data_IF_476033949615
#
_entry.id   IF_476033949615
#
_cell.length_a   1.000
_cell.length_b   1.000
_cell.length_c   1.000
_cell.angle_alpha   90.00
_cell.angle_beta   90.00
_cell.angle_gamma   90.00
#
_symmetry.space_group_name_H-M   'P 1'
#
loop_
_entity.id
_entity.type
_entity.pdbx_description
1 polymer ?
#
# COMPACT_ATOMS: atom_id res chain seq x y z
N UNK A 1 -39.17 -14.87 49.79
CA UNK A 1 -37.84 -13.96 49.31
C UNK A 1 -37.11 -14.42 48.10
N UNK A 2 -37.04 -13.79 47.15
CA UNK A 2 -36.82 -12.38 46.84
C UNK A 2 -35.43 -12.50 47.27
N UNK A 3 -34.34 -12.57 46.31
CA UNK A 3 -34.37 -11.57 45.17
C UNK A 3 -33.40 -11.90 44.01
N UNK A 4 -33.59 -11.48 42.73
CA UNK A 4 -32.89 -11.33 41.21
C UNK A 4 -31.76 -10.76 41.98
N UNK A 5 -30.34 -10.71 41.04
CA UNK A 5 -30.28 -10.03 40.11
C UNK A 5 -28.66 -10.43 39.85
N UNK A 6 -27.84 -9.64 38.78
CA UNK A 6 -28.27 -10.07 37.45
C UNK A 6 -26.73 -10.59 36.36
N UNK A 7 -27.04 -10.84 35.08
CA UNK A 7 -26.34 -10.05 34.02
C UNK A 7 -24.99 -10.62 34.17
N UNK A 8 -24.74 -11.86 33.26
CA UNK A 8 -23.56 -12.46 32.49
C UNK A 8 -23.68 -11.28 31.11
N UNK A 9 -23.06 -9.71 31.27
CA UNK A 9 -22.62 -9.42 30.34
C UNK A 9 -21.89 -9.71 28.94
N UNK A 10 -22.31 -10.70 27.68
CA UNK A 10 -21.58 -10.78 27.15
C UNK A 10 -21.18 -9.58 26.32
N UNK A 11 -20.08 -9.72 26.70
CA UNK A 11 -18.83 -8.88 25.80
C UNK A 11 -19.69 -9.01 24.14
N UNK A 12 -20.21 -7.85 23.80
CA UNK A 12 -20.24 -7.99 22.31
C UNK A 12 -18.40 -7.89 22.14
N UNK A 13 -17.80 -9.05 21.06
CA UNK A 13 -16.78 -8.12 20.78
C UNK A 13 -16.66 -7.30 19.71
N UNK A 14 -16.50 -5.96 20.18
CA UNK A 14 -17.08 -4.81 19.70
C UNK A 14 -15.78 -5.24 17.82
N UNK A 15 -16.44 -5.67 16.90
CA UNK A 15 -15.79 -6.25 16.24
C UNK A 15 -14.84 -5.11 15.08
N UNK A 16 -13.40 -4.93 15.82
CA UNK A 16 -12.87 -3.71 15.45
C UNK A 16 -13.03 -3.51 13.70
N UNK A 17 -13.56 -2.76 13.56
CA UNK A 17 -13.28 -2.00 11.59
C UNK A 17 -11.79 -2.42 11.29
N UNK A 18 -12.53 -3.30 10.08
CA UNK A 18 -11.40 -4.33 9.26
C UNK A 18 -10.52 -3.69 8.78
N UNK A 19 -10.85 -2.19 8.72
CA UNK A 19 -9.78 -1.25 8.20
C UNK A 19 -10.08 0.54 8.61
N UNK A 20 -9.09 1.20 8.71
CA UNK A 20 -9.27 2.28 9.25
C UNK A 20 -9.53 3.13 8.55
N UNK A 21 -10.58 4.26 8.36
CA UNK A 21 -11.02 4.80 7.76
C UNK A 21 -9.65 6.13 6.59
N UNK A 22 -8.81 6.39 6.76
CA UNK A 22 -7.61 6.22 5.67
C UNK A 22 -7.34 5.10 4.99
N UNK A 23 -7.61 3.45 5.18
CA UNK A 23 -6.92 2.58 4.11
C UNK A 23 -8.49 2.48 3.79
N UNK A 24 -9.82 2.82 4.06
CA UNK A 24 -10.81 2.40 3.28
C UNK A 24 -10.34 3.73 2.00
N UNK A 25 -10.21 4.84 2.04
CA UNK A 25 -10.57 5.79 1.43
C UNK A 25 -9.31 5.38 0.36
N UNK A 26 -8.01 4.77 0.92
CA UNK A 26 -7.00 4.44 0.06
C UNK A 26 -7.28 3.33 -1.30
N UNK A 27 -8.67 2.77 -0.45
CA UNK A 27 -9.10 0.99 -1.02
C UNK A 27 -9.60 1.57 -2.07
N UNK A 28 -10.47 2.62 -1.77
CA UNK A 28 -11.42 3.02 -2.86
C UNK A 28 -10.47 3.62 -3.91
N UNK A 29 -9.49 4.60 -3.45
CA UNK A 29 -8.78 5.42 -4.54
C UNK A 29 -7.96 4.07 -5.50
N UNK A 30 -7.15 3.03 -4.85
CA UNK A 30 -6.77 2.26 -5.51
C UNK A 30 -7.71 1.34 -6.88
N UNK A 31 -8.95 1.15 -6.59
CA UNK A 31 -9.86 0.94 -7.37
C UNK A 31 -10.20 1.91 -8.31
N UNK A 32 -10.26 3.06 -7.68
CA UNK A 32 -10.42 3.89 -8.99
C UNK A 32 -9.24 4.40 -10.14
N UNK A 33 -8.35 4.05 -9.60
CA UNK A 33 -6.92 4.24 -10.55
C UNK A 33 -6.68 3.00 -10.98
N UNK A 34 -7.46 1.81 -10.54
CA UNK A 34 -7.30 1.11 -11.47
C UNK A 34 -8.05 1.08 -12.83
N UNK A 35 -9.28 1.25 -12.16
CA UNK A 35 -10.35 1.56 -13.58
C UNK A 35 -9.84 2.64 -14.11
N UNK A 36 -9.22 4.22 -13.67
CA UNK A 36 -8.86 5.14 -15.22
C UNK A 36 -7.79 4.82 -15.77
N UNK A 37 -6.66 3.97 -14.80
CA UNK A 37 -5.49 3.40 -16.03
C UNK A 37 -5.94 2.45 -17.02
N UNK A 38 -6.82 1.30 -16.72
CA UNK A 38 -7.87 0.81 -17.49
C UNK A 38 -8.42 1.60 -18.82
N UNK A 39 -8.88 2.44 -19.10
CA UNK A 39 -9.82 3.26 -19.45
C UNK A 39 -8.83 4.29 -20.29
N UNK A 40 -8.21 4.76 -19.48
CA UNK A 40 -7.11 5.71 -19.93
C UNK A 40 -5.84 4.51 -21.21
N UNK A 41 -5.68 3.19 -20.91
CA UNK A 41 -4.81 2.81 -21.45
C UNK A 41 -5.68 2.38 -22.73
N UNK A 42 -6.92 2.04 -22.39
CA UNK A 42 -7.64 1.46 -23.56
C UNK A 42 -8.32 2.64 -24.87
N UNK A 43 -8.55 3.98 -24.24
CA UNK A 43 -8.22 5.11 -25.38
C UNK A 43 -7.16 5.65 -26.04
N UNK A 44 -5.91 5.02 -25.06
CA UNK A 44 -4.72 5.29 -25.81
C UNK A 44 -4.44 4.59 -27.17
N UNK A 45 -4.95 3.71 -27.47
CA UNK A 45 -5.28 2.35 -28.37
C UNK A 45 -5.97 2.19 -29.49
N UNK A 46 -7.30 3.18 -29.50
CA UNK A 46 -8.14 3.01 -30.31
C UNK A 46 -7.59 4.39 -31.28
N UNK A 47 -6.19 4.45 -31.72
CA UNK A 47 -5.77 5.93 -32.77
C UNK A 47 -4.89 5.62 -33.72
N UNK A 48 -5.47 5.10 -34.99
CA UNK A 48 -4.29 4.39 -35.51
C UNK A 48 -4.34 3.46 -36.16
N UNK A 49 -3.82 2.43 -37.27
CA UNK A 49 -3.84 0.65 -37.30
C UNK A 49 -2.16 0.56 -37.12
N UNK A 50 -1.91 -1.17 -36.60
CA UNK A 50 -1.02 -1.56 -36.31
C UNK A 50 -0.94 -2.08 -35.08
N UNK A 51 -1.64 -3.70 -35.50
CA UNK A 51 -2.17 -4.84 -33.77
C UNK A 51 -0.85 -4.48 -32.83
N UNK A 52 0.54 -4.61 -33.54
CA UNK A 52 1.43 -5.19 -32.16
C UNK A 52 2.07 -3.83 -31.87
N UNK A 53 2.42 -2.72 -32.63
CA UNK A 53 2.51 -1.08 -31.78
C UNK A 53 1.49 -0.89 -31.25
N UNK A 54 0.47 -1.00 -31.22
CA UNK A 54 -1.01 -0.67 -30.70
C UNK A 54 -0.53 -1.93 -29.29
N UNK A 55 -0.35 -2.68 -29.02
CA UNK A 55 -0.46 -3.43 -27.83
C UNK A 55 0.57 -3.14 -27.06
N UNK A 56 2.28 -2.56 -27.79
CA UNK A 56 2.96 -2.32 -26.77
C UNK A 56 2.90 -1.13 -26.44
N UNK A 57 1.95 -0.23 -26.85
CA UNK A 57 1.74 1.50 -26.36
C UNK A 57 0.35 1.06 -25.27
N UNK A 58 -0.45 0.00 -25.58
CA UNK A 58 -1.48 -0.10 -24.59
C UNK A 58 -0.72 -0.56 -23.24
N UNK A 59 0.05 -1.54 -23.25
CA UNK A 59 0.98 -2.02 -22.19
C UNK A 59 1.63 -1.01 -21.52
N UNK A 60 2.27 -0.12 -22.45
CA UNK A 60 2.99 1.15 -21.90
C UNK A 60 2.64 2.16 -21.10
N UNK A 61 1.49 2.22 -22.08
CA UNK A 61 0.51 3.91 -21.43
C UNK A 61 -0.14 2.88 -20.28
N UNK A 62 -0.53 2.02 -20.05
CA UNK A 62 -1.11 0.96 -18.81
C UNK A 62 0.25 1.05 -17.74
N UNK A 63 1.21 0.73 -17.95
CA UNK A 63 2.60 0.76 -16.64
C UNK A 63 2.66 2.53 -16.51
N UNK A 64 2.60 2.93 -17.55
CA UNK A 64 3.36 4.47 -17.10
C UNK A 64 2.08 5.42 -16.10
N UNK A 65 1.17 5.34 -16.55
CA UNK A 65 -0.48 5.48 -15.97
C UNK A 65 -0.56 4.75 -14.44
N UNK A 66 -0.08 3.28 -14.53
CA UNK A 66 0.04 2.53 -13.03
C UNK A 66 1.05 3.01 -12.37
N UNK A 67 2.27 3.09 -12.80
CA UNK A 67 3.51 3.99 -12.24
C UNK A 67 3.13 5.32 -11.40
N UNK A 68 2.40 5.99 -12.39
CA UNK A 68 1.97 7.54 -11.55
C UNK A 68 1.30 7.55 -10.98
N UNK A 69 -0.02 6.71 -10.82
CA UNK A 69 -1.00 6.33 -9.74
C UNK A 69 -0.11 5.77 -8.41
N UNK A 70 0.49 4.51 -8.18
CA UNK A 70 1.85 4.71 -7.30
C UNK A 70 2.21 5.35 -6.23
N UNK A 71 2.60 6.30 -7.43
CA UNK A 71 3.51 7.19 -6.99
C UNK A 71 2.94 8.60 -6.20
N UNK A 72 1.36 8.71 -6.70
CA UNK A 72 0.39 9.74 -6.01
C UNK A 72 0.06 8.89 -4.82
N UNK A 73 -0.41 7.69 -4.40
CA UNK A 73 -0.73 6.57 -3.68
C UNK A 73 0.33 6.84 -2.15
N UNK A 74 1.41 6.91 -2.84
CA UNK A 74 2.92 6.81 -1.49
C UNK A 74 3.03 8.32 -1.17
N UNK A 75 2.77 9.38 -1.89
CA UNK A 75 2.48 10.86 -1.41
C UNK A 75 1.52 11.14 -0.38
N UNK A 76 0.08 10.58 -0.57
CA UNK A 76 -1.05 10.38 0.44
C UNK A 76 -1.20 9.35 1.59
N UNK A 77 -0.24 8.56 1.35
CA UNK A 77 -0.02 7.92 2.06
C UNK A 77 1.51 7.98 3.17
N UNK A 78 1.90 8.99 3.14
CA UNK A 78 3.36 9.67 3.40
C UNK A 78 2.17 11.13 4.32
N UNK A 79 1.14 11.64 3.66
CA UNK A 79 1.27 12.85 4.26
C UNK A 79 -0.01 12.45 5.39
N UNK A 80 -0.68 11.14 5.12
CA UNK A 80 -1.17 10.58 6.13
C UNK A 80 -1.26 9.94 7.15
N UNK A 81 0.42 9.68 7.26
CA UNK A 81 0.78 8.59 8.37
C UNK A 81 1.65 9.82 8.84
N UNK A 82 1.86 10.81 8.20
CA UNK A 82 2.54 12.16 9.02
C UNK A 82 1.43 13.08 9.48
N UNK A 83 0.60 13.40 9.15
CA UNK A 83 -0.59 13.76 9.66
C UNK A 83 -1.42 13.06 10.78
N UNK A 84 -0.84 11.74 10.78
CA UNK A 84 -1.58 10.97 12.02
C UNK A 84 -0.71 10.92 13.26
N UNK A 85 0.38 10.63 13.11
CA UNK A 85 1.23 10.64 14.26
C UNK A 85 1.38 12.44 14.95
N UNK A 86 1.15 13.69 14.24
CA UNK A 86 1.37 14.77 14.24
C UNK A 86 -0.06 15.12 15.05
N UNK A 87 -0.98 14.60 14.59
CA UNK A 87 -2.40 14.68 15.67
C UNK A 87 -2.06 14.30 16.95
N UNK A 88 -1.58 13.02 16.59
CA UNK A 88 -1.21 12.20 17.83
C UNK A 88 -0.61 12.90 18.95
N UNK A 89 0.89 13.91 18.52
CA UNK A 89 1.71 14.23 19.38
C UNK A 89 0.78 15.70 19.76
N UNK A 90 0.06 16.51 18.92
CA UNK A 90 -0.84 17.70 19.20
C UNK A 90 -1.86 17.19 20.45
N UNK A 91 -2.46 16.29 20.15
CA UNK A 91 -3.33 15.55 21.16
C UNK A 91 -2.68 15.21 22.53
N UNK A 92 -1.82 14.65 22.72
CA UNK A 92 -0.57 14.76 23.62
C UNK A 92 -0.42 15.92 24.59
N UNK A 93 0.13 16.92 23.64
CA UNK A 93 0.65 18.19 24.02
C UNK A 93 -0.39 18.91 24.84
N UNK A 94 -1.65 19.03 24.23
CA UNK A 94 -2.85 19.38 24.64
C UNK A 94 -3.80 19.38 25.51
N UNK A 95 -3.30 17.98 26.27
CA UNK A 95 -4.06 16.92 27.13
C UNK A 95 -3.63 17.84 28.27
N UNK A 96 -4.25 18.52 29.04
CA UNK A 96 -4.13 18.64 30.67
C UNK A 96 -3.63 17.25 31.66
N UNK A 97 -4.76 16.29 31.26
CA UNK A 97 -4.51 15.54 32.23
C UNK A 97 -3.09 13.96 31.49
N UNK A 98 -2.46 13.98 32.65
CA UNK A 98 -1.36 13.29 32.45
C UNK A 98 -1.50 11.92 32.21
N UNK A 99 -2.56 11.43 33.05
CA UNK A 99 -2.87 10.03 32.78
C UNK A 99 -3.77 10.12 31.67
N UNK A 100 -4.60 10.71 31.33
CA UNK A 100 -5.04 10.47 29.57
C UNK A 100 -4.10 10.86 28.62
N UNK A 101 -3.14 11.37 28.40
CA UNK A 101 -2.04 11.68 27.65
C UNK A 101 -0.84 10.29 27.57
N UNK A 102 -0.76 9.49 28.65
CA UNK A 102 -0.02 8.57 29.03
C UNK A 102 -0.76 7.48 28.27
N UNK A 103 -2.16 7.50 28.67
CA UNK A 103 -3.00 6.40 27.31
C UNK A 103 -3.29 6.60 26.41
N UNK A 104 -3.09 7.47 26.05
CA UNK A 104 -3.15 8.08 24.56
C UNK A 104 -2.25 7.82 24.04
N UNK A 105 -1.17 7.75 24.28
CA UNK A 105 0.33 7.10 23.99
C UNK A 105 0.44 5.33 23.44
N UNK A 106 0.12 5.33 25.24
CA UNK A 106 -0.50 3.80 25.30
C UNK A 106 -1.24 2.90 23.98
N UNK A 107 -1.86 3.61 23.65
CA UNK A 107 -3.13 3.25 22.65
C UNK A 107 -2.90 2.97 21.20
N UNK A 108 -1.16 4.22 21.10
CA UNK A 108 -0.76 4.39 19.58
C UNK A 108 0.30 3.68 19.61
N UNK A 109 0.59 3.03 20.78
CA UNK A 109 1.23 1.87 20.52
C UNK A 109 1.65 0.69 19.69
N UNK A 110 2.28 0.04 18.59
CA UNK A 110 2.10 -1.16 18.27
C UNK A 110 1.64 -2.06 19.05
N UNK A 111 1.16 -3.08 18.88
CA UNK A 111 -0.04 -4.10 20.16
C UNK A 111 1.84 -4.71 20.20
N UNK A 112 2.61 -4.94 19.81
CA UNK A 112 3.99 -6.06 19.93
C UNK A 112 4.85 -5.13 20.85
N UNK A 113 4.68 -3.73 21.02
CA UNK A 113 5.60 -2.78 21.95
C UNK A 113 4.66 -2.22 23.18
N UNK A 114 3.74 -2.36 23.23
CA UNK A 114 2.46 -2.62 24.23
C UNK A 114 2.95 -2.86 25.97
N UNK A 115 3.59 -4.39 25.42
CA UNK A 115 3.72 -5.33 26.94
C UNK A 115 5.47 -5.03 27.22
N UNK A 116 5.98 -4.09 26.40
CA UNK A 116 7.48 -3.54 26.60
C UNK A 116 7.73 -2.49 26.98
N UNK A 117 6.55 -1.76 27.29
CA UNK A 117 7.07 0.11 27.60
C UNK A 117 5.96 0.52 28.47
N UNK A 118 7.11 0.41 29.94
CA UNK A 118 5.89 1.58 30.40
C UNK A 118 5.76 2.25 30.80
N UNK A 119 4.67 3.14 31.60
CA UNK A 119 4.11 3.93 31.92
C UNK A 119 4.96 5.24 32.14
N UNK A 120 6.37 4.89 32.58
CA UNK A 120 7.35 5.95 33.41
C UNK A 120 7.90 6.24 32.18
N UNK A 121 8.14 5.48 30.94
CA UNK A 121 8.64 5.79 30.06
C UNK A 121 7.94 6.47 29.17
N UNK A 122 6.38 6.20 28.67
CA UNK A 122 5.78 7.21 28.23
C UNK A 122 4.99 8.28 28.99
N UNK A 123 5.49 8.54 30.42
CA UNK A 123 5.54 10.17 30.75
C UNK A 123 6.42 10.91 30.70
N UNK A 124 8.14 9.97 30.49
CA UNK A 124 9.06 10.79 29.75
C UNK A 124 8.54 11.23 28.37
N UNK A 125 8.35 10.64 27.93
CA UNK A 125 7.78 11.00 26.31
C UNK A 125 7.10 12.05 25.99
N UNK A 126 6.21 11.92 27.10
CA UNK A 126 4.80 13.32 27.16
C UNK A 126 5.37 14.33 27.93
N UNK A 127 6.37 14.35 28.97
CA UNK A 127 6.81 15.68 29.11
C UNK A 127 8.13 16.70 28.64
N UNK A 128 8.51 15.32 27.31
CA UNK A 128 9.40 16.03 26.30
C UNK A 128 8.31 16.51 24.98
N UNK A 129 7.41 16.20 24.74
CA UNK A 129 6.32 16.43 24.24
C UNK A 129 5.85 17.97 24.24
N UNK A 130 5.46 18.27 26.03
CA UNK A 130 5.17 19.53 26.54
C UNK A 130 6.36 20.39 26.48
N UNK A 131 7.43 20.44 26.31
CA UNK A 131 8.69 21.16 26.22
C UNK A 131 8.88 21.09 24.89
N UNK A 132 8.04 20.41 23.78
CA UNK A 132 8.39 20.48 22.11
C UNK A 132 7.85 21.98 21.86
N UNK A 133 8.49 23.33 21.90
CA UNK A 133 7.48 24.80 21.41
C UNK A 133 7.73 24.65 20.04
N UNK A 134 7.85 23.62 19.24
CA UNK A 134 7.75 23.74 17.53
C UNK A 134 7.51 22.69 16.65
N UNK A 135 6.55 22.02 17.34
CA UNK A 135 4.96 21.03 16.43
C UNK A 135 4.95 21.91 15.06
N UNK A 136 4.93 21.76 14.16
CA UNK A 136 3.90 22.39 13.01
C UNK A 136 2.67 22.46 13.21
N UNK A 137 2.23 22.94 12.27
CA UNK A 137 0.86 23.46 12.67
C UNK A 137 -0.57 22.20 12.05
N UNK A 138 0.66 21.78 10.83
CA UNK A 138 -0.36 20.90 9.70
C UNK A 138 0.98 20.13 9.15
N UNK A 139 0.07 18.92 8.84
CA UNK A 139 1.36 18.06 8.14
C UNK A 139 1.87 18.37 6.68
N UNK A 140 2.67 19.23 6.50
CA UNK A 140 2.82 19.40 4.85
C UNK A 140 4.11 18.34 4.08
N UNK A 141 4.04 18.77 2.29
CA UNK A 141 4.94 18.00 1.94
C UNK A 141 6.33 18.53 2.07
N UNK A 142 7.45 17.98 1.97
CA UNK A 142 8.29 17.99 2.16
C UNK A 142 9.35 17.78 0.85
N UNK A 143 10.33 18.18 0.23
CA UNK A 143 10.67 18.20 -1.19
C UNK A 143 11.14 16.49 -1.73
N UNK A 144 11.52 15.83 -0.29
CA UNK A 144 12.51 14.51 -0.46
C UNK A 144 10.95 13.78 -0.56
N UNK A 145 9.29 14.35 -0.39
CA UNK A 145 8.71 13.01 -0.55
C UNK A 145 8.32 12.84 -1.78
N UNK A 146 8.35 13.97 -3.02
CA UNK A 146 8.37 14.20 -4.24
C UNK A 146 9.69 13.34 -5.16
N UNK A 147 10.66 13.44 -4.12
CA UNK A 147 11.73 12.16 -5.02
C UNK A 147 11.65 10.74 -4.74
N UNK A 148 11.06 10.43 -3.01
CA UNK A 148 10.65 9.11 -2.89
C UNK A 148 9.21 8.59 -4.06
N UNK A 149 8.85 9.30 -4.36
CA UNK A 149 7.60 9.12 -5.36
C UNK A 149 7.86 8.74 -6.63
N UNK A 150 9.01 9.79 -7.30
CA UNK A 150 9.98 9.70 -8.59
C UNK A 150 10.33 8.14 -8.09
N UNK A 151 11.10 7.89 -7.22
CA UNK A 151 11.73 6.58 -6.74
C UNK A 151 10.88 5.08 -7.20
N UNK A 152 9.74 5.57 -7.00
CA UNK A 152 8.27 4.46 -6.84
C UNK A 152 7.72 4.40 -8.32
N UNK A 153 7.37 5.96 -9.30
CA UNK A 153 7.23 5.78 -10.69
C UNK A 153 8.26 5.02 -11.22
N UNK A 154 9.43 5.53 -11.10
CA UNK A 154 10.63 4.41 -11.68
C UNK A 154 10.71 3.53 -11.64
N UNK A 155 10.86 2.93 -10.50
CA UNK A 155 11.01 1.86 -10.42
C UNK A 155 9.70 0.80 -10.30
N UNK A 156 8.67 1.25 -10.51
CA UNK A 156 6.92 0.34 -10.70
C UNK A 156 7.90 0.37 -12.76
N UNK A 157 7.15 1.41 -13.05
CA UNK A 157 8.02 1.62 -14.96
C UNK A 157 8.54 0.67 -15.34
N UNK A 158 10.41 0.88 -14.48
CA UNK A 158 11.69 0.19 -14.72
C UNK A 158 11.18 -1.09 -14.90
N UNK A 159 10.56 -1.32 -13.69
CA UNK A 159 10.48 -2.95 -13.58
C UNK A 159 9.39 -4.08 -13.58
N UNK A 160 8.43 -3.13 -14.46
CA UNK A 160 7.87 -3.94 -15.22
C UNK A 160 7.96 -3.54 -17.14
N UNK A 161 8.71 -2.50 -17.18
CA UNK A 161 8.82 -2.40 -18.82
C UNK A 161 9.39 -3.68 -19.41
N UNK A 162 10.36 -4.69 -18.92
CA UNK A 162 10.82 -5.47 -19.57
C UNK A 162 9.88 -7.00 -20.19
N UNK A 163 8.67 -6.60 -19.33
CA UNK A 163 7.36 -7.23 -19.41
C UNK A 163 6.80 -6.87 -21.17
N UNK A 164 6.73 -5.48 -21.33
CA UNK A 164 5.95 -5.01 -22.07
C UNK A 164 7.64 -5.53 -23.78
N UNK A 165 8.47 -5.19 -23.81
CA UNK A 165 9.48 -5.65 -24.42
C UNK A 165 9.32 -7.05 -25.42
N UNK A 166 8.49 -8.16 -25.11
CA UNK A 166 8.21 -8.74 -26.15
C UNK A 166 7.57 -8.63 -27.40
N UNK A 167 6.49 -7.48 -27.20
CA UNK A 167 5.48 -7.11 -28.07
C UNK A 167 6.21 -5.96 -29.65
N UNK A 168 7.66 -6.08 -29.10
CA UNK A 168 8.36 -4.92 -29.80
C UNK A 168 9.15 -5.98 -31.25
N UNK A 169 9.30 -6.97 -30.47
CA UNK A 169 10.58 -7.88 -31.15
C UNK A 169 9.77 -8.85 -31.27
N UNK A 170 8.78 -9.26 -30.86
CA UNK A 170 8.12 -10.36 -31.23
C UNK A 170 7.15 -10.30 -32.25
N UNK A 171 7.42 -10.69 -33.67
CA UNK A 171 5.86 -10.03 -34.50
C UNK A 171 4.63 -11.05 -34.70
N UNK A 172 5.11 -12.50 -33.86
CA UNK A 172 3.49 -13.33 -33.64
C UNK A 172 3.50 -12.96 -32.39
N UNK A 173 2.04 -12.45 -32.37
CA UNK A 173 1.43 -12.04 -31.42
C UNK A 173 1.22 -12.91 -30.16
N UNK A 174 0.39 -13.73 -30.41
CA UNK A 174 0.44 -15.61 -29.36
C UNK A 174 1.98 -15.73 -28.90
N UNK A 175 3.02 -15.69 -29.39
CA UNK A 175 4.56 -16.02 -28.74
C UNK A 175 4.73 -14.82 -28.31
N UNK A 176 4.32 -13.55 -28.63
CA UNK A 176 4.72 -12.17 -27.66
C UNK A 176 4.15 -12.36 -26.32
N UNK A 177 2.42 -12.99 -26.45
CA UNK A 177 1.65 -13.02 -25.16
C UNK A 177 2.30 -14.27 -24.18
N UNK A 178 2.95 -15.22 -24.98
CA UNK A 178 3.55 -16.67 -23.86
C UNK A 178 4.57 -16.14 -23.40
N UNK A 179 5.90 -15.09 -24.29
CA UNK A 179 6.73 -14.67 -23.35
C UNK A 179 6.90 -13.46 -22.79
N UNK A 180 5.64 -12.45 -22.91
CA UNK A 180 5.18 -11.75 -21.72
C UNK A 180 4.87 -12.31 -20.48
N UNK A 181 3.81 -13.27 -20.46
CA UNK A 181 3.56 -14.28 -19.35
C UNK A 181 4.89 -14.70 -18.84
N UNK A 182 5.55 -15.32 -19.35
CA UNK A 182 6.84 -16.34 -18.58
C UNK A 182 7.11 -15.17 -18.32
N UNK A 183 7.91 -14.05 -18.62
CA UNK A 183 8.56 -12.87 -18.15
C UNK A 183 7.95 -12.06 -16.74
N UNK A 184 7.05 -12.42 -16.64
CA UNK A 184 5.70 -11.72 -15.25
C UNK A 184 6.01 -12.69 -14.45
N UNK A 185 6.01 -13.76 -14.58
CA UNK A 185 6.15 -14.85 -13.37
C UNK A 185 7.74 -14.83 -13.07
N UNK A 186 8.50 -15.06 -14.36
CA UNK A 186 9.96 -14.71 -13.25
C UNK A 186 10.32 -13.50 -12.48
N UNK A 187 9.62 -12.68 -13.42
CA UNK A 187 9.96 -10.99 -12.12
C UNK A 187 9.06 -11.11 -10.71
N UNK A 188 8.10 -12.10 -10.96
CA UNK A 188 6.90 -12.23 -10.00
C UNK A 188 7.64 -13.19 -8.44
N UNK A 189 8.77 -13.78 -9.15
CA UNK A 189 9.23 -14.45 -7.92
C UNK A 189 10.49 -14.48 -7.86
N UNK A 190 11.25 -13.00 -8.67
CA UNK A 190 12.82 -12.37 -8.08
C UNK A 190 11.72 -11.03 -7.28
N UNK A 191 10.58 -10.84 -7.52
CA UNK A 191 10.34 -9.34 -6.60
C UNK A 191 9.98 -10.67 -4.95
N UNK A 192 9.35 -11.62 -5.20
CA UNK A 192 8.75 -12.45 -4.26
C UNK A 192 10.27 -12.94 -3.19
N UNK A 193 11.45 -13.38 -4.24
CA UNK A 193 12.49 -14.10 -3.96
C UNK A 193 13.37 -13.23 -2.83
N UNK A 194 13.41 -12.25 -2.82
CA UNK A 194 13.58 -10.48 -2.28
C UNK A 194 13.40 -10.46 -1.54
N UNK A 195 12.17 -10.36 -1.27
CA UNK A 195 11.16 -10.39 -0.22
C UNK A 195 10.80 -10.82 0.95
N UNK A 196 11.16 -12.29 0.19
CA UNK A 196 11.26 -12.81 1.36
C UNK A 196 13.02 -13.75 2.09
N UNK A 197 13.72 -12.64 1.52
CA UNK A 197 15.04 -12.50 2.13
C UNK A 197 14.93 -11.76 3.13
N UNK A 198 14.63 -10.53 2.89
CA UNK A 198 14.16 -9.39 3.66
C UNK A 198 13.07 -9.56 5.07
N UNK A 199 12.17 -10.53 4.67
CA UNK A 199 11.20 -10.40 6.35
C UNK A 199 11.73 -11.98 6.93
N UNK A 200 13.02 -12.82 5.92
CA UNK A 200 13.54 -13.70 7.37
C UNK A 200 12.30 -15.02 6.61
N UNK A 201 10.68 -14.97 5.90
CA UNK A 201 9.85 -15.64 5.88
C UNK A 201 10.32 -17.30 4.42
N UNK A 202 11.82 -16.91 4.53
CA UNK A 202 12.34 -17.81 3.77
C UNK A 202 12.08 -17.55 2.22
N UNK A 203 13.08 -17.03 1.60
CA UNK A 203 13.47 -16.40 -0.03
C UNK A 203 12.58 -17.19 -0.96
N UNK A 204 12.40 -18.83 -0.75
CA UNK A 204 12.18 -19.81 -1.88
C UNK A 204 10.79 -20.07 -1.92
N UNK A 205 9.86 -19.62 -0.55
CA UNK A 205 8.62 -20.22 -0.29
C UNK A 205 7.70 -18.75 -0.80
N UNK A 206 8.59 -17.28 -0.52
CA UNK A 206 7.69 -16.17 -0.52
C UNK A 206 8.02 -16.14 -2.12
N UNK A 207 8.76 -16.13 -2.88
CA UNK A 207 9.03 -16.43 -4.40
C UNK A 207 8.13 -17.81 -5.22
N UNK A 208 8.00 -18.70 -4.55
CA UNK A 208 6.91 -19.74 -5.48
C UNK A 208 5.49 -19.23 -4.75
N UNK A 209 5.28 -18.30 -3.86
CA UNK A 209 3.73 -17.76 -3.27
C UNK A 209 3.19 -16.81 -4.27
N UNK A 210 4.22 -16.13 -4.67
CA UNK A 210 4.21 -14.73 -5.71
C UNK A 210 4.10 -14.98 -7.35
N UNK A 211 4.43 -16.47 -7.37
CA UNK A 211 4.32 -17.32 -9.28
C UNK A 211 2.74 -17.93 -8.62
N UNK A 212 2.67 -18.90 -7.96
CA UNK A 212 1.77 -19.29 -7.37
C UNK A 212 -0.11 -18.25 -7.59
N UNK A 213 0.12 -17.03 -6.77
CA UNK A 213 -0.77 -16.19 -7.03
C UNK A 213 -0.74 -15.23 -8.45
N UNK A 214 0.50 -15.41 -9.10
CA UNK A 214 0.36 -14.82 -10.17
C UNK A 214 -0.40 -15.47 -11.28
N UNK A 215 -0.19 -17.08 -11.30
CA UNK A 215 -1.06 -18.29 -12.28
C UNK A 215 -2.26 -17.80 -11.86
N UNK A 216 -2.79 -17.72 -10.33
CA UNK A 216 -4.33 -18.41 -10.21
C UNK A 216 -4.90 -16.61 -10.93
N UNK A 217 -4.81 -15.53 -10.60
CA UNK A 217 -4.77 -14.28 -11.18
C UNK A 217 -4.71 -14.34 -12.37
N UNK A 218 -4.02 -14.85 -13.14
CA UNK A 218 -3.54 -15.10 -14.62
C UNK A 218 -5.20 -16.00 -15.21
N UNK A 219 -5.62 -16.96 -14.34
CA UNK A 219 -6.60 -18.23 -14.62
C UNK A 219 -7.74 -17.41 -14.01
N UNK A 220 -7.85 -16.26 -13.63
CA UNK A 220 -9.02 -15.90 -13.32
C UNK A 220 -9.75 -14.97 -14.20
N UNK A 221 -8.34 -14.19 -14.77
CA UNK A 221 -8.86 -13.11 -15.79
C UNK A 221 -9.09 -13.88 -17.52
N UNK A 222 -8.40 -14.92 -17.07
CA UNK A 222 -8.74 -15.42 -18.70
C UNK A 222 -10.21 -16.10 -18.33
N UNK A 223 -11.14 -16.64 -17.76
CA UNK A 223 -12.15 -17.01 -17.12
C UNK A 223 -12.76 -15.47 -16.97
N UNK A 224 -12.73 -14.73 -16.71
CA UNK A 224 -13.70 -13.57 -16.80
C UNK A 224 -13.36 -12.68 -18.13
N UNK A 225 -13.29 -13.47 -19.15
CA UNK A 225 -13.41 -12.81 -20.49
C UNK A 225 -12.19 -12.52 -21.63
N UNK A 226 -10.74 -12.14 -20.39
CA UNK A 226 -9.56 -11.29 -21.23
C UNK A 226 -8.67 -12.14 -21.61
#
# INVERSE_FOLDING_TARGET
>A
MSTITPAGRADSEQRKPVLNTVDRVCEICFGLFMALTFVGAVKAVTAGEDEGYKMFFAALGCNLAWGLADAVMYLVRTLADRGQRLKLALTVQREQDHAIAVRTLRDALPATMEPLVDDADLERIRARLATASTLPPRANFVSSDFVGALGIFLLVVLGTFPVALPFLVIKDLTAALVASRVLTLAMLFIAGFALGRYTGAGAMKAGIAMITLGILLTIAIIKLGG
#
